data_IF_527109666796
#
_entry.id   IF_527109666796
#
_cell.length_a   1.000
_cell.length_b   1.000
_cell.length_c   1.000
_cell.angle_alpha   90.00
_cell.angle_beta   90.00
_cell.angle_gamma   90.00
#
_symmetry.space_group_name_H-M   'P 1'
#
loop_
_entity.id
_entity.type
_entity.pdbx_description
1 polymer ?
#
# COMPACT_ATOMS: atom_id res chain seq x y z
N UNK A 1 -2.38 31.43 14.89
CA UNK A 1 -0.75 32.03 13.71
C UNK A 1 -0.20 30.26 15.26
N UNK A 2 0.27 29.86 15.04
CA UNK A 2 1.72 29.08 15.63
C UNK A 2 2.94 29.87 15.89
N UNK A 3 3.04 30.07 17.25
CA UNK A 3 4.60 30.97 17.37
C UNK A 3 5.92 29.99 17.47
N UNK A 4 6.57 29.63 16.41
CA UNK A 4 7.84 28.40 16.28
C UNK A 4 8.80 29.32 16.73
N UNK A 5 9.41 28.40 18.40
CA UNK A 5 10.27 28.73 18.90
C UNK A 5 10.68 30.07 19.68
N UNK A 6 9.53 30.95 20.49
CA UNK A 6 9.85 31.94 21.07
C UNK A 6 9.84 31.58 22.64
N UNK A 7 10.33 30.67 23.23
CA UNK A 7 10.50 30.15 24.67
C UNK A 7 11.84 29.96 25.28
N UNK A 8 11.24 30.52 26.69
CA UNK A 8 12.34 31.11 27.43
C UNK A 8 13.09 29.58 27.73
N UNK A 9 14.48 29.84 27.77
CA UNK A 9 15.00 28.65 28.23
C UNK A 9 14.55 28.40 29.76
N UNK A 10 13.99 27.26 29.64
CA UNK A 10 13.00 26.18 30.99
C UNK A 10 12.00 26.23 30.79
N UNK A 11 11.28 26.31 29.77
CA UNK A 11 9.99 25.74 29.40
C UNK A 11 9.86 25.06 28.10
N UNK A 12 8.89 24.45 28.82
CA UNK A 12 8.70 23.23 27.68
C UNK A 12 7.79 23.54 26.28
N UNK A 13 8.68 23.45 25.27
CA UNK A 13 8.16 23.68 24.36
C UNK A 13 6.96 23.62 23.40
N UNK A 14 5.76 24.41 23.24
CA UNK A 14 4.73 24.78 22.73
C UNK A 14 5.01 22.84 21.37
N UNK A 15 5.45 23.07 20.57
CA UNK A 15 5.73 22.61 19.53
C UNK A 15 6.64 21.00 20.22
N UNK A 16 7.35 20.70 21.31
CA UNK A 16 7.80 19.81 21.71
C UNK A 16 6.30 18.98 22.11
N UNK A 17 5.49 19.78 22.71
CA UNK A 17 4.14 19.06 23.16
C UNK A 17 3.48 18.83 22.32
N UNK A 18 3.15 19.26 20.81
CA UNK A 18 2.40 19.20 19.93
C UNK A 18 3.30 17.83 19.05
N UNK A 19 4.15 17.56 19.19
CA UNK A 19 5.30 16.63 18.89
C UNK A 19 4.65 15.42 19.38
N UNK A 20 5.14 15.41 20.86
CA UNK A 20 4.69 14.35 21.70
C UNK A 20 3.27 14.40 22.02
N UNK A 21 2.55 15.00 21.83
CA UNK A 21 0.70 14.66 21.70
C UNK A 21 0.67 13.96 20.19
N UNK A 22 1.58 14.02 19.58
CA UNK A 22 1.21 13.40 18.07
C UNK A 22 2.01 12.23 17.67
N UNK A 23 2.93 11.73 18.89
CA UNK A 23 3.76 10.78 19.08
C UNK A 23 2.67 9.70 19.77
N UNK A 24 2.37 10.11 20.83
CA UNK A 24 1.18 9.50 21.87
C UNK A 24 0.23 8.69 21.24
N UNK A 25 -0.50 9.91 19.96
CA UNK A 25 -1.40 9.19 19.08
C UNK A 25 -1.05 8.81 17.85
N UNK A 26 -0.09 8.62 17.57
CA UNK A 26 0.41 7.05 16.64
C UNK A 26 0.86 5.98 17.56
N UNK A 27 0.86 6.18 18.58
CA UNK A 27 1.36 5.20 19.34
C UNK A 27 0.06 4.41 19.71
N UNK A 28 -0.98 5.15 20.37
CA UNK A 28 -2.06 4.38 20.52
C UNK A 28 -3.06 4.08 19.48
N UNK A 29 -2.53 4.57 18.05
CA UNK A 29 -2.93 3.68 16.83
C UNK A 29 -2.59 2.54 16.21
N UNK A 30 -1.14 2.63 16.67
CA UNK A 30 -0.21 1.28 16.58
C UNK A 30 -0.48 0.45 17.46
N UNK A 31 -1.30 0.77 18.59
CA UNK A 31 -1.44 -0.53 19.53
C UNK A 31 -2.98 -1.33 19.06
N UNK A 32 -3.64 -0.27 19.13
CA UNK A 32 -5.38 -0.55 18.11
C UNK A 32 -4.63 -1.61 16.70
N UNK A 33 -4.10 -1.07 15.84
CA UNK A 33 -3.63 -2.02 15.03
C UNK A 33 -3.13 -3.41 15.62
N UNK A 34 -2.38 -3.47 16.20
CA UNK A 34 -1.47 -4.10 17.04
C UNK A 34 -2.59 -5.31 17.65
N UNK A 35 -3.58 -4.95 18.44
CA UNK A 35 -4.69 -5.69 18.95
C UNK A 35 -5.43 -6.11 17.70
N UNK A 36 -5.39 -5.68 16.90
CA UNK A 36 -6.38 -5.85 16.22
C UNK A 36 -5.48 -7.37 15.06
N UNK A 37 -4.27 -7.02 14.73
CA UNK A 37 -3.37 -8.01 14.72
C UNK A 37 -3.62 -9.42 15.48
N UNK A 38 -2.47 -9.10 16.41
CA UNK A 38 -3.22 -10.04 17.47
C UNK A 38 -4.00 -10.67 17.52
N UNK A 39 -5.28 -10.70 17.54
CA UNK A 39 -6.71 -11.16 17.44
C UNK A 39 -6.74 -12.09 16.20
N UNK A 40 -6.16 -11.51 14.99
CA UNK A 40 -5.98 -12.59 13.75
C UNK A 40 -4.78 -13.24 13.79
N UNK A 41 -3.57 -13.17 14.90
CA UNK A 41 -2.61 -14.15 14.22
C UNK A 41 -2.86 -15.51 16.46
N UNK A 42 -3.68 -14.83 16.91
CA UNK A 42 -4.45 -16.00 18.11
C UNK A 42 -5.21 -16.98 17.36
N UNK A 43 -6.22 -16.99 16.48
CA UNK A 43 -7.00 -17.57 15.51
C UNK A 43 -6.53 -18.54 14.72
N UNK A 44 -5.07 -18.45 14.36
CA UNK A 44 -3.99 -18.67 13.09
C UNK A 44 -2.84 -19.80 13.56
N UNK A 45 -2.03 -19.45 14.80
CA UNK A 45 -1.71 -20.51 15.69
C UNK A 45 -2.14 -21.90 15.75
N UNK A 46 -3.12 -22.05 15.58
CA UNK A 46 -3.67 -23.33 16.08
C UNK A 46 -3.53 -24.22 14.48
N UNK A 47 -2.89 -23.92 13.34
CA UNK A 47 -3.18 -24.17 11.73
C UNK A 47 -2.00 -24.14 11.03
N UNK A 48 -1.05 -23.56 11.74
CA UNK A 48 0.33 -22.73 11.47
C UNK A 48 1.76 -23.93 10.89
N UNK A 49 1.00 -25.09 9.97
CA UNK A 49 2.25 -26.04 9.13
C UNK A 49 1.88 -25.69 7.52
N UNK A 50 2.46 -25.08 7.16
CA UNK A 50 2.92 -25.77 5.95
C UNK A 50 2.86 -24.46 4.86
N UNK A 51 4.26 -24.19 4.63
CA UNK A 51 5.16 -23.59 3.39
C UNK A 51 6.04 -24.42 2.92
N UNK A 52 6.40 -25.40 2.42
CA UNK A 52 7.44 -25.67 0.87
C UNK A 52 6.95 -26.28 0.07
N UNK A 53 6.99 -25.38 -0.97
CA UNK A 53 6.75 -24.89 -2.62
C UNK A 53 7.97 -25.94 -2.50
N UNK A 54 7.82 -27.47 -3.08
CA UNK A 54 8.77 -28.16 -4.33
C UNK A 54 7.56 -28.80 -5.07
N UNK A 55 7.71 -28.27 -6.42
CA UNK A 55 7.32 -29.08 -7.12
C UNK A 55 7.88 -31.14 -7.63
N UNK A 56 6.68 -31.70 -6.81
CA UNK A 56 6.80 -33.35 -7.26
C UNK A 56 5.30 -33.66 -7.57
N UNK A 57 5.29 -34.44 -7.96
CA UNK A 57 3.91 -35.78 -8.19
C UNK A 57 3.17 -35.76 -6.93
N UNK A 58 2.66 -35.46 -5.90
CA UNK A 58 2.08 -36.51 -5.01
C UNK A 58 0.52 -35.84 -5.30
N UNK A 59 0.20 -36.89 -6.22
CA UNK A 59 -1.62 -37.70 -5.96
C UNK A 59 -1.50 -38.33 -4.81
N UNK A 60 -2.71 -36.92 -4.28
CA UNK A 60 -2.87 -37.47 -2.59
C UNK A 60 -3.32 -39.11 -2.52
N UNK A 61 -2.22 -39.89 -1.98
CA UNK A 61 -1.78 -41.33 -1.55
C UNK A 61 -2.86 -41.13 -0.65
N UNK A 62 -3.92 -41.58 -0.26
CA UNK A 62 -5.12 -42.29 0.59
C UNK A 62 -4.39 -42.60 1.36
N UNK A 63 -4.17 -42.94 2.66
CA UNK A 63 -3.84 -44.13 3.60
C UNK A 63 -4.58 -45.43 3.26
N UNK A 64 -4.40 -45.80 2.10
CA UNK A 64 -4.71 -47.37 1.48
C UNK A 64 -4.65 -48.62 2.55
N UNK A 65 -4.55 -48.21 3.71
CA UNK A 65 -4.36 -49.09 4.78
C UNK A 65 -4.64 -48.94 6.08
N UNK A 66 -5.75 -49.31 6.80
CA UNK A 66 -6.44 -49.48 8.03
C UNK A 66 -7.53 -48.60 7.91
N UNK A 67 -8.53 -48.62 6.98
CA UNK A 67 -10.02 -48.73 7.82
C UNK A 67 -10.56 -49.74 6.96
N UNK A 68 -9.99 -51.28 6.72
CA UNK A 68 -10.84 -52.38 6.34
C UNK A 68 -12.16 -51.81 7.27
N UNK A 69 -13.01 -51.67 6.26
CA UNK A 69 -14.34 -51.46 6.89
C UNK A 69 -14.64 -53.74 7.15
N UNK A 70 -14.75 -53.38 8.38
CA UNK A 70 -15.28 -54.83 9.09
C UNK A 70 -16.86 -54.71 8.29
N UNK A 71 -16.86 -54.99 7.65
CA UNK A 71 -18.19 -55.50 6.88
C UNK A 71 -18.11 -57.10 7.52
N UNK A 72 -19.07 -57.45 8.09
CA UNK A 72 -19.24 -58.35 8.78
C UNK A 72 -18.84 -59.52 8.13
N UNK A 73 -17.68 -60.28 8.04
CA UNK A 73 -17.16 -61.14 7.01
C UNK A 73 -17.45 -62.03 8.39
N UNK A 74 -18.55 -62.81 8.60
CA UNK A 74 -18.95 -64.20 9.31
C UNK A 74 -18.47 -65.16 8.19
N UNK A 75 -17.32 -65.64 9.00
CA UNK A 75 -16.36 -66.57 8.71
C UNK A 75 -17.15 -67.72 7.34
N UNK A 76 -16.49 -67.91 6.53
CA UNK A 76 -17.27 -69.38 5.91
C UNK A 76 -17.38 -70.22 6.51
N UNK A 77 -18.20 -70.29 7.54
CA UNK A 77 -17.82 -71.74 8.23
C UNK A 77 -19.03 -72.88 7.66
N UNK A 78 -18.42 -73.61 6.90
CA UNK A 78 -19.38 -75.04 6.62
C UNK A 78 -20.60 -75.02 7.29
N UNK A 79 -21.16 -74.07 5.49
CA UNK A 79 -22.26 -75.37 4.61
C UNK A 79 -22.20 -75.32 3.45
N UNK A 80 -22.06 -75.84 2.63
CA UNK A 80 -22.01 -76.00 0.82
C UNK A 80 -23.21 -76.69 0.89
N UNK A 81 -24.03 -77.10 1.88
CA UNK A 81 -25.21 -77.72 1.51
C UNK A 81 -26.29 -77.11 1.27
N UNK A 82 -27.06 -77.83 0.06
CA UNK A 82 -27.79 -77.53 -0.70
C UNK A 82 -29.13 -76.71 0.30
N UNK A 83 -29.77 -76.02 -0.54
CA UNK A 83 -30.98 -75.83 0.36
C UNK A 83 -31.91 -76.61 0.97
N UNK A 84 -32.14 -77.94 0.17
CA UNK A 84 -32.97 -78.59 -0.17
C UNK A 84 -32.48 -79.60 1.88
N UNK A 85 -30.91 -79.54 2.04
CA UNK A 85 -31.07 -79.99 3.38
C UNK A 85 -30.75 -79.22 4.50
N UNK A 86 -31.25 -78.22 4.16
CA UNK A 86 -31.20 -77.41 5.77
C UNK A 86 -32.72 -77.48 6.46
N UNK A 87 -32.78 -77.62 7.83
CA UNK A 87 -33.73 -77.56 8.70
C UNK A 87 -34.59 -76.26 8.83
N UNK A 88 -35.78 -76.02 8.30
CA UNK A 88 -36.34 -75.00 8.03
C UNK A 88 -36.42 -73.89 8.74
N UNK A 89 -36.35 -74.15 10.38
CA UNK A 89 -36.26 -73.12 11.05
C UNK A 89 -35.05 -72.39 10.92
N UNK A 90 -33.91 -73.06 10.43
CA UNK A 90 -32.43 -72.13 10.76
C UNK A 90 -32.60 -71.27 9.04
N UNK A 91 -33.67 -71.98 8.13
CA UNK A 91 -33.59 -71.24 6.84
C UNK A 91 -34.28 -69.63 7.67
N UNK A 92 -35.64 -70.17 7.87
CA UNK A 92 -36.26 -68.46 8.37
C UNK A 92 -35.27 -67.53 8.69
N UNK A 93 -34.41 -68.56 10.29
CA UNK A 93 -33.26 -67.40 10.57
C UNK A 93 -32.23 -67.32 9.81
N UNK A 94 -31.50 -67.78 8.82
CA UNK A 94 -30.66 -66.94 7.93
C UNK A 94 -31.17 -66.01 6.89
N UNK A 95 -32.83 -65.95 6.86
CA UNK A 95 -33.61 -65.03 5.66
C UNK A 95 -33.81 -64.29 6.19
N UNK A 96 -34.14 -63.76 7.89
CA UNK A 96 -34.32 -62.91 9.00
C UNK A 96 -32.76 -61.99 8.84
N UNK A 97 -31.69 -62.78 8.82
CA UNK A 97 -30.74 -61.93 9.47
C UNK A 97 -30.68 -61.36 8.01
N UNK A 98 -30.68 -62.19 6.60
CA UNK A 98 -29.98 -61.18 5.67
C UNK A 98 -30.68 -59.78 5.26
N UNK A 99 -32.19 -60.19 5.88
CA UNK A 99 -33.30 -59.23 5.48
C UNK A 99 -32.58 -57.70 6.70
N UNK A 100 -32.11 -58.26 7.52
CA UNK A 100 -31.68 -57.02 9.05
C UNK A 100 -30.31 -56.35 7.94
N UNK A 101 -29.64 -57.30 7.77
CA UNK A 101 -28.56 -57.08 6.73
C UNK A 101 -28.63 -56.27 5.40
N UNK A 102 -29.50 -56.48 4.63
CA UNK A 102 -30.03 -55.43 3.45
C UNK A 102 -30.46 -54.44 4.24
N UNK A 103 -31.32 -53.79 4.66
CA UNK A 103 -31.78 -52.30 5.40
C UNK A 103 -30.72 -52.10 6.03
N UNK A 104 -29.53 -52.49 6.77
CA UNK A 104 -28.65 -51.92 7.29
C UNK A 104 -28.18 -51.10 6.21
N UNK A 105 -27.82 -52.30 4.86
CA UNK A 105 -26.77 -51.72 3.99
C UNK A 105 -27.25 -50.50 2.77
N UNK A 106 -28.62 -50.56 2.88
CA UNK A 106 -29.73 -49.68 2.55
C UNK A 106 -29.67 -48.37 3.20
N UNK A 107 -29.64 -48.42 4.39
CA UNK A 107 -29.42 -47.17 5.17
C UNK A 107 -28.03 -46.29 5.14
N UNK A 108 -27.29 -47.14 4.96
CA UNK A 108 -25.52 -46.87 4.72
C UNK A 108 -25.78 -45.90 3.37
N UNK A 109 -26.05 -47.10 2.62
CA UNK A 109 -25.86 -45.74 0.87
C UNK A 109 -27.06 -44.91 1.23
N UNK A 110 -28.28 -44.64 1.64
CA UNK A 110 -28.87 -43.50 1.73
C UNK A 110 -27.92 -42.21 2.93
N UNK A 111 -27.38 -42.74 3.70
CA UNK A 111 -26.70 -42.05 4.33
C UNK A 111 -25.31 -41.24 3.75
N UNK A 112 -24.76 -42.35 2.90
CA UNK A 112 -23.88 -41.62 2.01
C UNK A 112 -23.96 -41.21 0.96
N UNK A 113 -25.20 -41.17 0.38
CA UNK A 113 -25.69 -40.29 -0.51
C UNK A 113 -25.81 -38.76 0.20
N UNK A 114 -26.45 -38.76 0.95
CA UNK A 114 -26.38 -37.11 1.83
C UNK A 114 -24.93 -36.70 1.93
N UNK A 115 -24.60 -37.43 2.77
CA UNK A 115 -22.92 -36.95 2.82
C UNK A 115 -22.24 -36.54 2.02
N UNK A 116 -22.38 -36.89 0.77
CA UNK A 116 -21.90 -36.61 -1.12
C UNK A 116 -22.49 -35.64 -1.14
N UNK A 117 -23.87 -35.13 -1.07
CA UNK A 117 -25.06 -34.07 -1.59
C UNK A 117 -24.14 -33.29 -0.57
N UNK A 118 -24.12 -33.21 0.47
CA UNK A 118 -23.35 -31.50 1.60
C UNK A 118 -21.87 -31.63 0.83
N UNK A 119 -21.30 -32.27 0.79
CA UNK A 119 -19.81 -31.96 0.34
C UNK A 119 -20.09 -31.21 -1.11
N UNK A 120 -20.82 -32.17 -2.43
CA UNK A 120 -20.97 -31.55 -3.83
C UNK A 120 -21.08 -29.81 -3.21
N UNK A 121 -22.27 -29.48 -2.32
CA UNK A 121 -22.85 -27.98 -1.99
C UNK A 121 -21.37 -27.70 -1.67
N UNK A 122 -20.70 -28.03 -0.33
CA UNK A 122 -20.13 -27.15 0.10
C UNK A 122 -18.81 -26.96 -0.77
N UNK A 123 -18.30 -28.14 -1.91
CA UNK A 123 -17.33 -27.91 -3.15
C UNK A 123 -17.82 -26.66 -4.23
N UNK A 124 -19.41 -26.32 -3.99
CA UNK A 124 -19.51 -25.69 -4.90
C UNK A 124 -19.61 -24.38 -3.91
N UNK A 125 -19.78 -24.38 -3.02
CA UNK A 125 -19.81 -22.73 -2.35
C UNK A 125 -18.26 -22.39 -2.34
N UNK A 126 -17.44 -23.14 -1.83
CA UNK A 126 -15.87 -23.09 -2.17
C UNK A 126 -15.57 -22.38 -3.17
N UNK A 127 -16.11 -22.89 -4.54
CA UNK A 127 -16.09 -22.24 -5.69
C UNK A 127 -16.33 -21.46 -6.03
N UNK A 128 -17.38 -21.00 -6.01
CA UNK A 128 -17.78 -19.80 -5.92
C UNK A 128 -17.29 -18.52 -5.10
N UNK A 129 -16.63 -18.87 -3.85
CA UNK A 129 -16.23 -17.56 -2.87
C UNK A 129 -14.67 -17.83 -3.55
N UNK A 130 -14.04 -18.88 -3.97
CA UNK A 130 -12.56 -18.60 -4.59
C UNK A 130 -12.87 -17.70 -5.69
N UNK A 131 -13.57 -18.07 -6.68
CA UNK A 131 -13.99 -17.64 -7.95
C UNK A 131 -14.25 -15.59 -7.66
N UNK A 132 -14.87 -15.46 -6.40
CA UNK A 132 -15.27 -14.05 -5.80
C UNK A 132 -13.93 -13.25 -5.31
N UNK A 133 -12.66 -14.04 -5.10
CA UNK A 133 -11.91 -13.56 -4.05
C UNK A 133 -11.07 -13.45 -5.44
N UNK A 134 -10.70 -14.11 -6.42
CA UNK A 134 -9.83 -14.10 -7.61
C UNK A 134 -9.94 -12.61 -8.36
N UNK A 135 -11.63 -12.66 -8.30
CA UNK A 135 -12.17 -11.52 -9.20
C UNK A 135 -11.62 -9.84 -8.30
N UNK A 136 -11.66 -9.92 -7.21
CA UNK A 136 -11.22 -9.33 -6.16
C UNK A 136 -10.06 -8.91 -5.97
N UNK A 137 -9.45 -9.89 -6.32
CA UNK A 137 -7.44 -9.29 -6.53
C UNK A 137 -7.57 -8.71 -7.56
N UNK A 138 -8.08 -9.19 -8.52
CA UNK A 138 -7.70 -9.04 -9.92
C UNK A 138 -8.10 -7.50 -10.32
N UNK A 139 -9.61 -6.85 -9.42
CA UNK A 139 -9.68 -5.40 -9.33
C UNK A 139 -9.20 -4.33 -8.37
N UNK A 140 -8.87 -5.18 -7.25
CA UNK A 140 -7.85 -4.25 -6.47
C UNK A 140 -6.43 -4.07 -7.23
N UNK A 141 -5.55 -4.78 -7.91
CA UNK A 141 -4.55 -4.84 -9.01
C UNK A 141 -5.26 -3.93 -10.01
N UNK A 142 -5.85 -3.85 -10.98
CA UNK A 142 -6.34 -2.39 -11.42
C UNK A 142 -6.02 -1.24 -11.21
N UNK A 143 -7.01 -1.48 -9.91
CA UNK A 143 -6.91 -0.20 -9.24
C UNK A 143 -5.64 0.75 -8.87
N UNK A 144 -4.70 -0.75 -8.28
CA UNK A 144 -3.23 -0.10 -8.31
C UNK A 144 -2.74 0.58 -9.09
N UNK A 145 -2.70 -0.28 -10.57
CA UNK A 145 -1.83 0.21 -11.48
C UNK A 145 -2.50 1.49 -12.23
N UNK A 146 -3.65 2.12 -11.34
CA UNK A 146 -4.17 3.19 -11.91
C UNK A 146 -3.77 4.47 -10.92
N UNK A 147 -3.58 4.04 -9.85
CA UNK A 147 -2.90 4.94 -8.59
C UNK A 147 -1.66 4.71 -9.07
N UNK A 148 -0.62 3.88 -9.45
CA UNK A 148 0.60 4.29 -9.73
C UNK A 148 0.87 4.86 -11.40
N UNK A 149 -0.48 4.85 -12.31
CA UNK A 149 -0.14 5.82 -13.11
C UNK A 149 -0.37 7.25 -13.08
N UNK A 150 -1.77 7.62 -12.13
CA UNK A 150 -1.47 8.87 -11.33
C UNK A 150 -0.42 9.04 -10.65
N UNK A 151 -0.06 8.63 -9.49
CA UNK A 151 1.26 8.82 -8.94
C UNK A 151 2.40 9.46 -9.83
N UNK A 152 3.00 8.67 -11.23
CA UNK A 152 3.80 8.57 -12.35
C UNK A 152 3.69 10.37 -13.16
N UNK A 153 1.94 10.40 -13.13
CA UNK A 153 1.46 11.06 -13.42
C UNK A 153 1.72 12.72 -12.74
N UNK A 154 1.68 12.77 -11.18
CA UNK A 154 1.86 13.74 -10.91
C UNK A 154 3.27 13.89 -10.11
N UNK A 155 4.18 13.11 -10.37
CA UNK A 155 5.94 12.78 -10.24
C UNK A 155 6.31 13.64 -11.65
N UNK A 156 5.97 13.64 -12.28
CA UNK A 156 6.07 14.13 -13.68
C UNK A 156 5.86 15.48 -14.09
N UNK A 157 4.60 15.92 -13.75
CA UNK A 157 4.33 17.53 -13.41
C UNK A 157 4.99 18.30 -12.19
N UNK A 158 5.47 17.30 -11.53
CA UNK A 158 6.67 17.93 -10.14
C UNK A 158 7.79 18.41 -10.50
N UNK A 159 8.21 17.53 -11.76
CA UNK A 159 9.42 17.44 -11.84
C UNK A 159 9.43 18.54 -13.18
N UNK A 160 8.37 18.70 -14.18
CA UNK A 160 8.12 19.95 -15.05
C UNK A 160 7.74 21.40 -14.25
N UNK A 161 7.35 21.51 -13.25
CA UNK A 161 7.41 22.50 -12.51
C UNK A 161 8.59 23.23 -12.13
N UNK A 162 9.49 22.23 -11.45
CA UNK A 162 10.50 22.59 -10.92
C UNK A 162 12.11 22.99 -12.11
N UNK A 163 11.45 22.17 -13.26
CA UNK A 163 12.40 22.76 -14.29
C UNK A 163 11.98 23.93 -14.40
N UNK A 164 10.83 24.60 -15.16
CA UNK A 164 10.23 26.00 -15.12
C UNK A 164 10.74 27.12 -14.09
N UNK A 165 10.35 26.21 -12.91
CA UNK A 165 11.47 27.35 -11.77
C UNK A 165 12.82 27.32 -11.91
N UNK A 166 13.48 26.63 -12.01
CA UNK A 166 14.64 26.48 -12.76
C UNK A 166 15.08 27.81 -13.81
N UNK A 167 14.19 27.69 -14.79
CA UNK A 167 14.68 28.51 -16.02
C UNK A 167 13.93 29.49 -15.62
N UNK A 168 13.09 29.90 -14.97
CA UNK A 168 12.81 31.22 -14.36
C UNK A 168 13.22 31.92 -13.36
N UNK A 169 14.12 31.24 -12.99
CA UNK A 169 15.07 32.09 -11.77
C UNK A 169 16.76 32.38 -12.51
N UNK A 170 16.73 31.59 -13.65
CA UNK A 170 17.82 32.34 -14.10
C UNK A 170 18.06 33.22 -15.35
N UNK A 171 16.34 33.41 -15.67
CA UNK A 171 16.02 34.14 -16.53
C UNK A 171 15.84 35.47 -15.72
N UNK A 172 15.42 35.29 -14.52
CA UNK A 172 15.40 36.59 -13.47
C UNK A 172 16.98 36.67 -12.59
N UNK A 173 17.88 35.82 -12.87
CA UNK A 173 19.16 36.65 -12.56
C UNK A 173 20.04 37.47 -13.64
N UNK A 174 19.45 36.50 -14.81
CA UNK A 174 20.09 37.48 -15.85
C UNK A 174 19.48 38.94 -15.74
N UNK A 175 18.18 39.16 -15.91
CA UNK A 175 17.69 40.74 -15.80
C UNK A 175 18.11 41.39 -15.03
N UNK A 176 18.37 40.72 -13.69
CA UNK A 176 18.89 41.39 -12.20
C UNK A 176 20.45 42.02 -13.14
N UNK A 177 21.43 41.07 -13.55
CA UNK A 177 22.66 41.44 -13.68
C UNK A 177 22.53 43.01 -14.57
N UNK A 178 21.15 42.94 -15.98
CA UNK A 178 21.51 43.79 -16.98
C UNK A 178 20.67 44.96 -16.41
N UNK A 179 20.08 45.00 -15.16
CA UNK A 179 19.48 46.05 -14.27
C UNK A 179 20.73 46.60 -13.75
N UNK A 180 21.56 45.66 -12.53
CA UNK A 180 22.75 46.51 -12.16
C UNK A 180 23.63 46.98 -13.19
N UNK A 181 23.67 46.57 -14.32
CA UNK A 181 24.62 47.39 -15.45
C UNK A 181 23.81 48.89 -15.60
N UNK A 182 22.86 48.67 -15.69
CA UNK A 182 22.14 50.11 -16.45
C UNK A 182 21.92 50.95 -14.93
N UNK A 183 21.74 50.90 -14.01
CA UNK A 183 22.24 51.46 -12.69
C UNK A 183 23.49 51.95 -12.53
N UNK A 184 24.47 51.34 -12.83
CA UNK A 184 25.85 51.77 -12.72
C UNK A 184 26.35 52.93 -13.71
N UNK A 185 25.52 52.23 -15.19
CA UNK A 185 25.77 53.31 -16.40
C UNK A 185 25.31 54.68 -15.92
N UNK A 186 23.84 54.68 -15.14
CA UNK A 186 23.25 56.07 -14.79
C UNK A 186 23.90 56.34 -13.70
N UNK A 187 24.41 55.80 -12.75
CA UNK A 187 25.50 56.89 -11.82
C UNK A 187 26.50 57.24 -12.74
N UNK A 188 27.45 56.52 -13.75
CA UNK A 188 28.21 57.19 -14.33
C UNK A 188 27.57 58.57 -15.31
N UNK A 189 26.53 58.36 -15.98
CA UNK A 189 26.51 59.68 -16.57
C UNK A 189 25.61 61.00 -15.84
N UNK A 190 25.21 60.40 -14.54
CA UNK A 190 24.92 61.81 -13.37
C UNK A 190 26.10 62.28 -12.89
N UNK A 191 27.58 61.22 -12.14
CA UNK A 191 28.69 62.03 -12.11
C UNK A 191 29.60 62.58 -13.20
N UNK A 192 29.10 62.13 -14.23
CA UNK A 192 29.81 63.23 -15.87
C UNK A 192 29.03 64.43 -15.90
N UNK A 193 27.96 64.77 -15.53
CA UNK A 193 26.80 65.89 -15.67
C UNK A 193 27.52 66.56 -14.22
N UNK A 194 27.70 65.89 -12.87
CA UNK A 194 27.91 66.82 -11.95
C UNK A 194 29.39 67.48 -12.42
N UNK A 195 30.70 66.99 -13.26
CA UNK A 195 31.96 67.34 -13.28
C UNK A 195 32.03 68.03 -14.35
N UNK A 196 30.74 68.09 -15.32
CA UNK A 196 30.76 69.18 -17.05
C UNK A 196 30.34 70.51 -15.86
N UNK A 197 29.61 70.23 -14.65
CA UNK A 197 28.39 71.37 -14.31
C UNK A 197 29.87 72.45 -13.93
N UNK A 198 30.39 71.66 -12.74
CA UNK A 198 31.54 71.91 -11.82
C UNK A 198 32.95 72.89 -12.94
N UNK A 199 33.15 72.28 -13.94
CA UNK A 199 33.76 72.83 -15.29
C UNK A 199 33.28 74.06 -15.71
N UNK A 200 32.07 74.31 -16.23
CA UNK A 200 31.25 75.39 -16.51
C UNK A 200 31.39 76.61 -15.33
N UNK A 201 30.99 76.49 -14.53
CA UNK A 201 31.05 77.25 -13.58
C UNK A 201 32.57 77.32 -12.88
N UNK A 202 33.19 76.97 -12.88
CA UNK A 202 35.04 76.97 -12.58
C UNK A 202 35.35 78.25 -13.90
N UNK A 203 34.95 77.97 -15.62
CA UNK A 203 35.26 78.27 -16.17
C UNK A 203 35.05 80.02 -16.29
N UNK A 204 33.21 80.16 -15.96
CA UNK A 204 32.64 80.97 -15.95
C UNK A 204 33.26 82.02 -15.32
N UNK A 205 33.50 81.36 -13.70
CA UNK A 205 34.42 82.31 -12.44
C UNK A 205 35.75 83.05 -13.09
N UNK A 206 36.28 82.33 -13.70
CA UNK A 206 37.60 83.02 -14.40
C UNK A 206 37.59 84.21 -15.47
N UNK A 207 36.01 84.36 -16.27
CA UNK A 207 35.77 84.70 -16.85
C UNK A 207 35.61 86.18 -16.37
N UNK A 208 34.67 86.23 -15.19
CA UNK A 208 34.05 86.83 -14.31
C UNK A 208 35.67 87.76 -14.11
N UNK A 209 36.52 87.23 -13.48
CA UNK A 209 37.75 87.76 -12.52
C UNK A 209 38.11 88.56 -13.73
N UNK A 210 38.45 88.04 -14.97
CA UNK A 210 38.95 88.65 -15.91
C UNK A 210 38.44 89.79 -16.49
N UNK A 211 37.25 90.09 -16.23
CA UNK A 211 36.47 91.30 -16.50
C UNK A 211 35.97 92.23 -15.47
N UNK A 212 36.28 91.66 -14.77
CA UNK A 212 36.53 92.40 -12.96
C UNK A 212 38.02 93.77 -13.54
N UNK A 213 39.20 92.47 -13.47
CA UNK A 213 40.29 93.16 -14.24
C UNK A 213 40.76 93.84 -15.19
N UNK A 214 39.51 93.59 -16.20
CA UNK A 214 40.22 94.80 -17.30
C UNK A 214 39.07 95.80 -16.93
N UNK A 215 38.00 95.91 -16.36
CA UNK A 215 37.13 97.17 -16.04
C UNK A 215 38.44 97.63 -14.63
N UNK A 216 38.98 97.43 -13.75
CA UNK A 216 39.74 98.04 -12.77
C UNK A 216 41.26 98.73 -13.84
N UNK A 217 41.75 98.04 -14.84
CA UNK A 217 43.06 98.36 -15.13
C UNK A 217 42.00 99.91 -16.48
N UNK A 218 40.87 99.94 -16.84
CA UNK A 218 40.60 101.10 -17.62
C UNK A 218 39.41 101.67 -16.58
N UNK A 219 39.37 101.91 -15.66
CA UNK A 219 39.00 103.03 -14.75
C UNK A 219 40.34 104.04 -13.85
#
# INVERSE_FOLDING_TARGET
RFLIGREKPGEQSEVAQLIQQTLEQERWQREMIEQRYTQYTEDDEETGEYATDEEEEMSPMFPSGEMAIEVFELAENEDTLSPVEMDPEKLVHKFKELQIKHAVTEAEIQQLKRKLQCLEQEKARWRAEKAQLEQSVEENKERMEKLEGYWMEAQNLCQAVDEHLKETQAQYQTLERKYSKAKRLIKEYQQKEIEFLKKETAQRRVLEESELAHKEEME
#
